data_IF_932395497427
#
_entry.id   IF_932395497427
#
_cell.length_a   1.000
_cell.length_b   1.000
_cell.length_c   1.000
_cell.angle_alpha   90.00
_cell.angle_beta   90.00
_cell.angle_gamma   90.00
#
_symmetry.space_group_name_H-M   'P 1'
#
loop_
_entity.id
_entity.type
_entity.pdbx_description
1 polymer ?
#
# COMPACT_ATOMS: atom_id res chain seq x y z
N UNK A 1 3.80 -23.71 -51.87
CA UNK A 1 4.15 -23.34 -50.39
C UNK A 1 2.66 -24.29 -49.98
N UNK A 2 3.44 -25.34 -48.71
CA UNK A 2 2.67 -26.85 -47.95
C UNK A 2 1.30 -25.72 -47.18
N UNK A 3 0.24 -25.83 -47.30
CA UNK A 3 -0.52 -25.36 -46.07
C UNK A 3 -0.51 -26.20 -45.24
N UNK A 4 0.25 -25.38 -43.61
CA UNK A 4 0.31 -26.17 -42.86
C UNK A 4 -1.63 -26.17 -42.52
N UNK A 5 -1.74 -27.05 -42.50
CA UNK A 5 -2.78 -27.30 -41.74
C UNK A 5 -2.81 -27.69 -40.01
N UNK A 6 -2.85 -26.62 -39.43
CA UNK A 6 -2.68 -26.30 -37.70
C UNK A 6 -3.94 -26.82 -37.78
N UNK A 7 -3.93 -28.18 -36.92
CA UNK A 7 -4.96 -29.04 -36.21
C UNK A 7 -5.90 -28.15 -35.58
N UNK A 8 -7.74 -28.47 -35.74
CA UNK A 8 -8.71 -27.85 -35.80
C UNK A 8 -8.43 -27.91 -33.84
N UNK A 9 -8.30 -27.24 -32.92
CA UNK A 9 -8.14 -26.97 -31.84
C UNK A 9 -9.58 -27.81 -31.37
N UNK A 10 -9.76 -29.01 -30.79
CA UNK A 10 -10.55 -29.64 -30.54
C UNK A 10 -11.81 -28.89 -29.49
N UNK A 11 -12.60 -29.07 -29.48
CA UNK A 11 -13.73 -28.49 -28.49
C UNK A 11 -13.69 -28.51 -26.83
N UNK A 12 -13.01 -29.52 -26.63
CA UNK A 12 -12.54 -29.64 -25.30
C UNK A 12 -11.72 -28.95 -24.76
N UNK A 13 -10.60 -28.53 -25.96
CA UNK A 13 -9.41 -27.27 -25.44
C UNK A 13 -10.26 -26.54 -25.24
N UNK A 14 -11.25 -25.94 -26.15
CA UNK A 14 -12.09 -24.25 -26.42
C UNK A 14 -12.52 -24.31 -24.83
N UNK A 15 -12.68 -24.98 -24.44
CA UNK A 15 -13.97 -25.25 -22.83
C UNK A 15 -13.20 -25.67 -21.42
N UNK A 16 -11.76 -25.99 -21.42
CA UNK A 16 -10.94 -26.17 -20.78
C UNK A 16 -10.11 -24.76 -20.49
N UNK A 17 -9.67 -23.70 -21.38
CA UNK A 17 -9.03 -22.78 -21.33
C UNK A 17 -10.55 -21.10 -20.56
N UNK A 18 -11.87 -21.35 -21.53
CA UNK A 18 -12.82 -20.92 -20.66
C UNK A 18 -12.88 -20.91 -19.24
N UNK A 19 -13.06 -22.25 -18.85
CA UNK A 19 -13.64 -22.77 -17.26
C UNK A 19 -11.75 -21.94 -16.45
N UNK A 20 -10.60 -22.32 -17.37
CA UNK A 20 -9.34 -21.45 -16.78
C UNK A 20 -10.12 -20.00 -16.34
N UNK A 21 -9.95 -19.34 -17.78
CA UNK A 21 -10.60 -18.05 -17.39
C UNK A 21 -11.58 -17.47 -16.82
N UNK A 22 -12.72 -18.09 -16.25
CA UNK A 22 -13.39 -18.18 -15.64
C UNK A 22 -13.12 -18.32 -13.91
N UNK A 23 -12.02 -19.51 -13.59
CA UNK A 23 -11.70 -19.82 -12.60
C UNK A 23 -11.08 -18.63 -12.11
N UNK A 24 -10.50 -17.70 -12.64
CA UNK A 24 -9.41 -16.39 -12.61
C UNK A 24 -9.49 -15.28 -12.52
N UNK A 25 -10.59 -15.16 -13.21
CA UNK A 25 -11.97 -13.79 -12.84
C UNK A 25 -12.09 -14.27 -11.69
N UNK A 26 -12.90 -15.25 -11.10
CA UNK A 26 -13.42 -15.48 -10.26
C UNK A 26 -12.36 -15.50 -8.74
N UNK A 27 -10.90 -15.88 -8.70
CA UNK A 27 -10.34 -15.81 -7.65
C UNK A 27 -9.68 -14.07 -7.64
N UNK A 28 -10.02 -13.32 -8.94
CA UNK A 28 -9.73 -11.75 -8.58
C UNK A 28 -10.58 -11.02 -8.29
N UNK A 29 -11.70 -11.58 -8.55
CA UNK A 29 -13.09 -10.81 -8.09
C UNK A 29 -13.04 -11.49 -5.83
N UNK A 30 -12.68 -12.42 -5.70
CA UNK A 30 -12.90 -12.40 -4.46
C UNK A 30 -11.79 -11.87 -3.57
N UNK A 31 -10.95 -12.02 -4.25
CA UNK A 31 -9.80 -11.33 -3.63
C UNK A 31 -10.00 -9.89 -3.66
N UNK A 32 -10.60 -9.13 -4.49
CA UNK A 32 -11.06 -7.53 -4.15
C UNK A 32 -12.03 -7.50 -3.12
N UNK A 33 -12.80 -8.39 -3.11
CA UNK A 33 -14.21 -8.16 -1.97
C UNK A 33 -13.35 -8.54 -0.91
N UNK A 34 -12.66 -9.39 -0.87
CA UNK A 34 -11.87 -8.96 0.64
C UNK A 34 -10.40 -8.20 1.11
N UNK A 35 -10.29 -7.52 -0.08
CA UNK A 35 -8.81 -6.37 0.45
C UNK A 35 -10.00 -5.18 0.86
N UNK A 36 -11.64 -5.02 -0.32
CA UNK A 36 -12.08 -3.85 0.05
C UNK A 36 -12.75 -3.84 1.66
N UNK A 37 -12.57 -4.89 2.35
CA UNK A 37 -12.70 -4.73 3.63
C UNK A 37 -11.59 -4.50 5.08
N UNK A 38 -11.48 -3.16 5.52
CA UNK A 38 -13.04 -2.95 6.09
C UNK A 38 -13.38 -1.70 4.79
N UNK A 39 -14.24 -1.21 4.58
CA UNK A 39 -14.74 -0.39 3.74
C UNK A 39 -14.61 1.37 4.53
N UNK A 40 -13.44 1.98 4.31
CA UNK A 40 -12.86 3.22 4.51
C UNK A 40 -13.03 4.10 3.36
N UNK A 41 -13.56 4.24 2.51
CA UNK A 41 -13.96 4.98 1.93
C UNK A 41 -13.41 7.12 2.40
N UNK A 42 -12.56 7.51 1.92
CA UNK A 42 -12.49 9.01 2.39
C UNK A 42 -10.71 8.41 2.77
N UNK A 43 -10.82 7.61 3.57
CA UNK A 43 -9.26 7.27 4.21
C UNK A 43 -7.91 7.05 3.12
N UNK A 44 -7.11 7.61 3.05
CA UNK A 44 -6.06 8.33 1.90
C UNK A 44 -5.47 6.85 2.03
N UNK A 45 -5.30 5.85 3.24
CA UNK A 45 -4.28 4.99 3.22
C UNK A 45 -4.89 3.89 2.79
N UNK A 46 -5.83 3.51 3.11
CA UNK A 46 -6.92 2.70 2.90
C UNK A 46 -6.94 2.59 1.45
N UNK A 47 -7.77 4.04 0.68
CA UNK A 47 -7.40 4.24 -0.92
C UNK A 47 -6.61 3.64 -1.59
N UNK A 48 -5.08 3.94 -1.09
CA UNK A 48 -3.89 3.87 -1.63
C UNK A 48 -3.84 2.38 -1.47
N UNK A 49 -3.88 2.19 -0.54
CA UNK A 49 -3.42 0.07 0.15
C UNK A 49 -4.73 -0.44 -1.02
N UNK A 50 -5.95 0.13 -1.07
CA UNK A 50 -6.78 -1.07 -1.77
C UNK A 50 -6.01 -1.11 -3.59
N UNK A 51 -6.19 0.20 -3.98
CA UNK A 51 -5.78 0.68 -5.39
C UNK A 51 -4.18 -0.77 -5.05
N UNK A 52 -3.32 -0.17 -4.59
CA UNK A 52 -2.27 -1.02 -4.71
C UNK A 52 -2.02 -2.41 -4.90
N UNK A 53 -3.21 -2.92 -3.91
CA UNK A 53 -3.44 -4.27 -3.61
C UNK A 53 -4.40 -4.91 -4.61
N UNK A 54 -4.96 -4.32 -5.35
CA UNK A 54 -5.88 -4.63 -6.74
C UNK A 54 -5.00 -4.78 -7.75
N UNK A 55 -4.50 -3.49 -7.71
CA UNK A 55 -2.98 -3.81 -9.41
C UNK A 55 -2.35 -4.78 -9.21
N UNK A 56 -1.95 -5.34 -7.86
CA UNK A 56 -1.19 -6.14 -7.58
C UNK A 56 -1.60 -7.98 -7.95
N UNK A 57 -2.68 -7.88 -8.27
CA UNK A 57 -3.52 -8.85 -8.51
C UNK A 57 -4.01 -8.84 -10.10
N UNK A 58 -3.72 -8.09 -11.02
CA UNK A 58 -3.58 -7.67 -11.93
C UNK A 58 -3.30 -9.03 -13.21
N UNK A 59 -2.31 -8.86 -12.78
CA UNK A 59 -1.88 -10.23 -13.68
C UNK A 59 -2.97 -11.74 -14.23
N UNK A 60 -3.92 -11.99 -13.18
CA UNK A 60 -4.99 -12.63 -13.06
C UNK A 60 -5.80 -11.92 -14.07
N UNK A 61 -6.09 -11.03 -13.52
CA UNK A 61 -7.23 -10.51 -14.73
C UNK A 61 -6.66 -10.53 -15.79
N UNK A 62 -5.59 -9.84 -16.29
CA UNK A 62 -4.97 -9.84 -17.22
C UNK A 62 -5.07 -11.35 -18.08
N UNK A 63 -5.04 -12.53 -17.62
CA UNK A 63 -4.75 -13.91 -18.15
C UNK A 63 -6.34 -14.42 -18.01
N UNK A 64 -7.50 -13.86 -17.12
CA UNK A 64 -8.50 -14.39 -17.29
C UNK A 64 -9.47 -14.14 -18.84
N UNK A 65 -8.57 -12.74 -19.17
CA UNK A 65 -9.88 -12.00 -20.36
C UNK A 65 -9.63 -12.93 -21.57
N UNK A 66 -8.18 -12.84 -22.01
CA UNK A 66 -8.15 -13.57 -23.32
C UNK A 66 -8.62 -14.75 -23.39
N UNK A 67 -8.42 -15.96 -22.11
CA UNK A 67 -8.73 -16.64 -22.44
C UNK A 67 -10.02 -16.89 -21.97
N UNK A 68 -11.34 -16.32 -21.58
CA UNK A 68 -12.58 -16.20 -21.18
C UNK A 68 -12.79 -15.97 -23.14
N UNK A 69 -12.66 -15.07 -23.41
CA UNK A 69 -12.99 -14.48 -25.18
C UNK A 69 -12.78 -15.74 -25.74
N UNK A 70 -11.68 -16.51 -25.40
CA UNK A 70 -11.09 -17.54 -26.54
C UNK A 70 -12.38 -18.34 -27.05
N UNK A 71 -11.84 -18.95 -28.62
CA UNK A 71 -13.05 -19.41 -29.50
C UNK A 71 -14.25 -18.62 -29.94
N UNK A 72 -14.43 -17.23 -29.43
CA UNK A 72 -15.08 -16.59 -29.93
C UNK A 72 -16.89 -17.28 -29.71
N UNK A 73 -17.67 -17.25 -30.67
CA UNK A 73 -18.98 -18.29 -31.10
C UNK A 73 -18.80 -19.65 -30.55
N UNK A 74 -17.58 -20.38 -30.94
CA UNK A 74 -17.09 -21.45 -30.98
C UNK A 74 -18.13 -21.92 -29.99
N UNK A 75 -18.98 -23.33 -30.06
CA UNK A 75 -19.21 -24.61 -29.29
C UNK A 75 -19.76 -23.86 -27.83
N UNK A 76 -20.33 -22.65 -27.64
CA UNK A 76 -20.62 -21.85 -26.76
C UNK A 76 -22.40 -22.14 -26.55
N UNK A 77 -22.96 -22.76 -25.33
CA UNK A 77 -24.00 -22.40 -24.75
C UNK A 77 -24.94 -21.30 -25.05
N UNK A 78 -26.23 -21.47 -24.40
CA UNK A 78 -26.56 -20.13 -24.76
C UNK A 78 -26.95 -19.08 -23.22
N UNK A 79 -26.48 -20.14 -22.60
CA UNK A 79 -26.59 -18.91 -21.16
C UNK A 79 -25.07 -18.37 -20.97
N UNK A 80 -23.87 -19.42 -21.70
CA UNK A 80 -22.68 -18.77 -21.90
C UNK A 80 -22.46 -17.51 -22.53
N UNK A 81 -23.56 -17.25 -23.19
CA UNK A 81 -23.69 -15.51 -24.18
C UNK A 81 -23.95 -14.81 -23.29
N UNK A 82 -25.00 -14.94 -22.44
CA UNK A 82 -25.52 -14.25 -21.39
C UNK A 82 -24.25 -13.93 -20.22
N UNK A 83 -23.72 -14.57 -19.75
CA UNK A 83 -22.38 -14.55 -18.58
C UNK A 83 -21.15 -13.77 -19.66
N UNK A 84 -20.57 -13.69 -20.50
CA UNK A 84 -19.53 -13.34 -21.55
C UNK A 84 -20.42 -12.18 -21.93
N UNK A 85 -21.63 -11.55 -21.66
CA UNK A 85 -22.40 -10.05 -22.22
C UNK A 85 -21.56 -9.33 -21.13
N UNK A 86 -22.25 -10.10 -19.95
CA UNK A 86 -22.09 -9.55 -18.50
C UNK A 86 -21.09 -8.96 -18.23
N UNK A 87 -19.52 -10.30 -18.75
CA UNK A 87 -18.19 -10.33 -18.26
C UNK A 87 -17.54 -9.01 -19.05
N UNK A 88 -18.31 -8.76 -20.83
CA UNK A 88 -18.04 -7.99 -21.49
C UNK A 88 -18.13 -6.56 -20.80
N UNK A 89 -19.44 -6.45 -20.36
CA UNK A 89 -19.71 -4.77 -19.44
C UNK A 89 -18.90 -4.82 -18.39
N UNK A 90 -18.37 -5.89 -17.50
CA UNK A 90 -17.55 -5.81 -16.25
C UNK A 90 -16.31 -5.49 -16.85
N UNK A 91 -15.26 -5.56 -17.86
CA UNK A 91 -14.38 -5.21 -18.40
C UNK A 91 -14.69 -3.67 -18.85
N UNK A 92 -15.46 -3.10 -19.32
CA UNK A 92 -15.55 -1.75 -19.42
C UNK A 92 -15.54 -0.66 -17.76
N UNK A 93 -16.31 -1.46 -16.85
CA UNK A 93 -16.84 -1.25 -15.21
C UNK A 93 -14.99 -0.98 -15.11
N UNK A 94 -14.44 -2.10 -14.92
CA UNK A 94 -13.21 -2.41 -14.34
C UNK A 94 -11.86 -1.14 -15.14
N UNK A 95 -12.32 -0.86 -16.40
CA UNK A 95 -10.94 -0.38 -17.06
C UNK A 95 -11.55 1.43 -16.59
N UNK A 96 -12.96 1.95 -16.66
CA UNK A 96 -13.18 3.07 -16.00
C UNK A 96 -12.90 3.14 -14.36
N UNK A 97 -12.86 2.25 -13.75
CA UNK A 97 -12.53 2.06 -12.17
C UNK A 97 -10.93 2.40 -12.43
N UNK A 98 -10.18 1.53 -12.76
CA UNK A 98 -8.55 2.07 -13.42
C UNK A 98 -8.40 3.60 -13.58
N UNK A 99 -8.64 3.79 -14.98
CA UNK A 99 -8.81 5.20 -14.74
C UNK A 99 -9.18 6.59 -13.73
N UNK A 100 -10.35 6.25 -13.04
CA UNK A 100 -10.64 6.66 -12.04
C UNK A 100 -9.75 6.80 -11.11
N UNK A 101 -9.08 5.44 -10.60
CA UNK A 101 -8.68 5.14 -9.35
C UNK A 101 -6.65 6.22 -9.71
N UNK A 102 -6.04 6.37 -11.01
CA UNK A 102 -5.18 7.14 -11.61
C UNK A 102 -5.10 8.29 -10.95
N UNK A 103 -5.82 9.35 -10.96
CA UNK A 103 -5.88 10.74 -10.25
C UNK A 103 -5.84 10.44 -8.42
N UNK A 104 -6.53 10.12 -8.40
CA UNK A 104 -6.83 9.66 -6.93
C UNK A 104 -5.78 8.98 -6.47
N UNK A 105 -5.32 7.92 -6.66
CA UNK A 105 -3.74 7.39 -6.57
C UNK A 105 -2.80 8.58 -6.04
N UNK A 106 -2.71 9.17 -7.10
CA UNK A 106 -1.71 10.06 -7.34
C UNK A 106 -2.22 11.37 -6.28
N UNK A 107 -3.20 11.73 -5.64
CA UNK A 107 -3.15 12.75 -4.83
C UNK A 107 -3.16 12.22 -3.13
N UNK A 108 -3.52 10.87 -3.20
CA UNK A 108 -3.35 10.15 -1.74
C UNK A 108 -1.64 9.59 -1.71
N UNK A 109 -1.06 9.17 -2.84
CA UNK A 109 0.39 9.50 -2.08
C UNK A 109 0.74 10.66 -2.00
N UNK A 110 0.76 11.73 -1.82
CA UNK A 110 1.06 12.79 -0.97
C UNK A 110 0.74 13.29 -0.16
N UNK A 111 -0.99 12.76 0.28
CA UNK A 111 -1.38 12.67 1.55
C UNK A 111 -1.04 11.62 2.63
N UNK A 112 -0.89 10.78 2.39
CA UNK A 112 -0.61 9.50 2.31
C UNK A 112 1.00 9.89 3.13
N UNK A 113 2.40 10.12 2.76
CA UNK A 113 3.27 10.42 2.50
C UNK A 113 3.38 11.29 3.67
N UNK A 114 2.43 12.57 3.47
CA UNK A 114 2.57 13.46 5.03
C UNK A 114 2.11 13.11 6.16
N UNK A 115 0.73 12.41 6.28
CA UNK A 115 0.38 11.70 6.86
C UNK A 115 1.50 10.53 7.98
N UNK A 116 2.34 9.82 7.24
CA UNK A 116 3.17 9.11 7.54
C UNK A 116 4.80 9.65 8.15
N UNK A 117 5.29 10.63 7.56
CA UNK A 117 5.77 11.63 7.96
C UNK A 117 5.49 12.38 9.03
N UNK A 118 4.22 12.67 9.09
CA UNK A 118 3.46 13.52 10.53
C UNK A 118 3.49 12.69 11.61
N UNK A 119 3.28 11.22 11.69
CA UNK A 119 3.18 10.05 12.51
C UNK A 119 5.08 10.16 13.28
N UNK A 120 6.07 10.40 12.34
CA UNK A 120 7.16 10.32 12.83
C UNK A 120 7.86 11.19 13.66
N UNK A 121 7.06 12.15 13.17
CA UNK A 121 7.54 13.60 13.83
C UNK A 121 6.81 13.25 15.22
N UNK A 122 6.02 13.54 14.89
CA UNK A 122 4.88 13.30 16.45
C UNK A 122 5.70 12.19 17.37
N UNK A 123 5.91 11.13 16.94
CA UNK A 123 6.55 10.13 17.79
C UNK A 123 8.19 10.77 18.48
N UNK A 124 9.08 11.07 17.48
CA UNK A 124 10.06 11.67 18.06
C UNK A 124 10.00 12.56 18.66
N UNK A 125 9.11 13.46 18.68
CA UNK A 125 8.43 15.02 19.37
C UNK A 125 8.17 14.23 20.96
N UNK A 126 7.65 13.17 20.62
CA UNK A 126 6.57 12.41 22.21
C UNK A 126 7.70 11.75 22.99
N UNK A 127 8.96 11.28 21.98
CA UNK A 127 10.01 10.43 22.98
C UNK A 127 11.02 11.81 23.28
N UNK A 128 11.19 13.02 22.60
CA UNK A 128 12.71 13.61 23.23
C UNK A 128 11.78 14.72 23.98
N UNK A 129 10.79 15.09 24.01
CA UNK A 129 9.85 16.05 24.76
C UNK A 129 10.42 16.03 26.17
N UNK A 130 9.94 15.13 26.77
CA UNK A 130 10.62 14.55 28.59
C UNK A 130 11.99 15.09 28.45
N UNK A 131 12.86 14.36 27.99
CA UNK A 131 14.15 14.41 28.14
C UNK A 131 14.57 15.85 28.00
N UNK A 132 14.69 16.61 26.65
CA UNK A 132 15.05 17.79 26.32
C UNK A 132 14.45 18.67 27.67
N UNK A 133 12.97 18.74 28.35
CA UNK A 133 13.04 19.19 29.14
C UNK A 133 13.40 19.02 30.75
N UNK A 134 13.96 17.46 31.04
CA UNK A 134 14.98 16.93 31.92
C UNK A 134 16.29 17.65 31.87
N UNK A 135 16.69 17.80 30.36
CA UNK A 135 18.29 18.40 30.23
C UNK A 135 18.45 19.61 30.45
N UNK A 136 16.90 21.11 30.46
CA UNK A 136 17.25 22.16 30.66
C UNK A 136 16.84 22.56 32.09
N UNK A 137 16.11 21.59 32.85
CA UNK A 137 15.89 21.46 34.30
C UNK A 137 17.71 21.06 35.27
N UNK A 138 18.01 20.12 34.16
CA UNK A 138 19.29 20.17 34.78
C UNK A 138 20.73 21.08 34.32
N UNK A 139 20.32 21.53 33.41
CA UNK A 139 21.70 22.76 32.90
C UNK A 139 21.42 24.09 33.72
N UNK A 140 19.86 24.42 34.27
CA UNK A 140 19.31 25.71 35.05
C UNK A 140 20.07 25.54 36.55
N UNK A 141 20.31 24.27 37.00
CA UNK A 141 20.75 23.70 38.18
C UNK A 141 21.97 24.23 38.48
N UNK A 142 22.52 24.76 39.47
CA UNK A 142 23.83 25.49 39.49
C UNK A 142 24.18 24.94 40.78
N UNK A 143 23.45 24.49 41.99
CA UNK A 143 24.12 24.06 43.09
C UNK A 143 24.06 22.46 43.28
N UNK A 144 25.01 21.47 43.73
CA UNK A 144 24.61 20.27 43.93
C UNK A 144 23.59 19.85 44.86
N UNK A 145 22.82 20.76 45.85
CA UNK A 145 21.51 20.32 46.29
C UNK A 145 20.82 20.01 45.06
N UNK A 146 20.72 20.87 43.79
CA UNK A 146 19.98 21.33 42.65
C UNK A 146 20.03 20.35 42.67
N UNK A 147 21.20 19.78 41.68
CA UNK A 147 21.09 19.27 40.69
C UNK A 147 21.09 17.53 41.49
N UNK A 148 21.02 16.85 42.98
CA UNK A 148 20.74 15.56 43.99
C UNK A 148 19.18 15.81 43.92
N UNK A 149 18.42 16.89 43.73
CA UNK A 149 17.04 17.13 43.94
C UNK A 149 16.35 16.66 42.50
N UNK A 150 16.78 17.29 41.05
CA UNK A 150 16.10 16.81 40.39
C UNK A 150 16.99 15.59 39.56
N UNK A 151 17.77 14.53 40.17
CA UNK A 151 18.42 13.52 39.97
C UNK A 151 17.07 12.71 40.62
N UNK A 152 16.89 12.71 41.70
CA UNK A 152 16.18 11.83 42.52
C UNK A 152 14.64 12.05 42.04
N UNK A 153 14.20 13.06 41.18
CA UNK A 153 12.78 13.08 40.34
C UNK A 153 12.90 12.48 39.04
N UNK A 154 13.78 12.10 38.68
CA UNK A 154 13.93 11.58 37.33
C UNK A 154 14.33 9.98 37.89
N UNK A 155 14.43 9.78 39.22
CA UNK A 155 14.66 8.24 39.03
C UNK A 155 14.57 7.60 40.93
N UNK A 156 12.96 8.12 41.03
CA UNK A 156 11.95 7.95 42.28
C UNK A 156 12.80 6.31 43.01
N UNK A 157 12.96 5.53 42.22
CA UNK A 157 13.42 4.37 42.73
C UNK A 157 14.52 4.02 43.51
N UNK A 158 15.75 5.31 43.05
CA UNK A 158 17.34 5.45 43.37
C UNK A 158 17.32 6.41 44.27
N UNK A 159 16.74 7.02 45.14
CA UNK A 159 16.89 7.83 45.76
C UNK A 159 17.59 7.99 47.10
N UNK A 160 17.96 6.48 47.61
CA UNK A 160 19.07 6.40 48.34
C UNK A 160 20.53 5.92 48.00
N UNK A 161 20.91 5.85 46.57
CA UNK A 161 22.07 6.17 45.93
C UNK A 161 22.24 7.54 45.40
N UNK A 162 21.14 8.07 45.23
CA UNK A 162 21.34 9.61 44.83
C UNK A 162 22.29 10.51 45.74
N UNK A 163 21.85 10.27 46.96
CA UNK A 163 22.33 10.35 48.46
C UNK A 163 23.68 10.14 48.36
N UNK A 164 24.40 9.35 47.87
CA UNK A 164 25.76 9.02 48.42
C UNK A 164 26.49 9.08 47.56
N UNK A 165 25.77 10.18 46.41
CA UNK A 165 26.64 10.53 44.87
C UNK A 165 28.00 11.31 45.38
N UNK A 166 29.50 11.15 45.54
CA UNK A 166 30.57 11.93 46.06
C UNK A 166 30.79 13.35 45.06
N UNK A 167 30.80 13.16 43.78
CA UNK A 167 30.62 14.40 42.70
C UNK A 167 28.80 14.04 41.90
N UNK A 168 28.19 15.10 42.40
CA UNK A 168 26.75 15.62 41.41
C UNK A 168 27.23 16.26 39.82
N UNK A 169 28.08 16.78 40.20
CA UNK A 169 28.28 17.50 38.59
C UNK A 169 29.13 16.52 37.59
N UNK A 170 29.85 15.77 38.14
CA UNK A 170 30.44 14.82 36.73
C UNK A 170 29.18 13.61 36.14
N UNK A 171 28.07 13.49 37.05
CA UNK A 171 26.87 12.96 36.68
C UNK A 171 25.72 13.89 35.83
N UNK A 172 26.13 14.67 36.57
CA UNK A 172 24.77 16.01 35.59
C UNK A 172 25.56 15.63 33.80
N UNK A 173 26.87 16.04 34.02
CA UNK A 173 27.72 15.93 32.73
C UNK A 173 27.47 15.02 31.61
N UNK A 174 27.46 13.74 32.21
CA UNK A 174 27.51 12.47 31.87
C UNK A 174 25.38 12.26 31.51
N UNK A 175 24.88 12.51 32.06
CA UNK A 175 23.67 12.60 31.83
C UNK A 175 22.63 13.39 30.32
N UNK A 176 23.62 14.98 30.60
CA UNK A 176 23.46 16.12 29.37
C UNK A 176 24.31 15.11 28.01
N UNK A 177 25.11 14.30 28.34
CA UNK A 177 25.51 14.09 26.91
C UNK A 177 25.20 12.73 26.39
N UNK A 178 24.84 11.92 27.29
CA UNK A 178 24.01 11.07 26.95
C UNK A 178 22.28 10.84 26.76
N UNK A 179 21.42 12.19 27.23
CA UNK A 179 20.01 12.96 26.53
C UNK A 179 20.61 13.56 25.56
N UNK A 180 21.42 14.40 24.98
CA UNK A 180 22.30 14.51 23.84
C UNK A 180 22.05 13.90 22.87
N UNK A 181 22.84 12.59 23.10
CA UNK A 181 22.96 11.43 22.24
C UNK A 181 21.97 10.98 21.61
N UNK A 182 21.42 10.52 22.65
CA UNK A 182 19.90 10.17 22.46
C UNK A 182 19.04 11.14 21.58
N UNK A 183 19.01 12.08 21.94
CA UNK A 183 18.41 13.10 20.87
C UNK A 183 18.37 13.02 19.64
N UNK A 184 19.95 13.68 19.88
CA UNK A 184 20.32 13.37 18.09
C UNK A 184 20.32 11.99 17.41
N UNK A 185 20.46 10.98 18.03
CA UNK A 185 20.42 9.88 17.56
C UNK A 185 18.53 9.45 17.25
N UNK A 186 18.28 9.83 18.09
CA UNK A 186 16.09 9.79 17.39
C UNK A 186 15.61 10.68 16.13
N UNK A 187 16.58 12.13 16.48
CA UNK A 187 16.42 13.04 15.69
C UNK A 187 17.11 12.08 13.97
N UNK A 188 18.31 11.82 13.83
CA UNK A 188 18.68 11.39 13.08
C UNK A 188 17.91 9.94 12.77
N UNK A 189 17.56 8.88 13.02
CA UNK A 189 16.90 8.08 12.76
C UNK A 189 15.21 8.31 12.05
N UNK A 190 14.85 9.73 12.69
CA UNK A 190 13.26 10.18 12.19
C UNK A 190 14.08 10.75 11.15
N UNK A 191 14.95 11.23 10.27
CA UNK A 191 15.32 12.04 9.18
C UNK A 191 15.51 11.02 8.20
N UNK A 192 16.26 10.01 8.92
CA UNK A 192 16.28 8.69 8.17
C UNK A 192 15.25 8.22 7.39
N UNK A 193 13.92 7.91 8.52
CA UNK A 193 12.83 7.11 8.25
C UNK A 193 12.26 8.29 7.26
N UNK A 194 11.84 9.17 7.47
CA UNK A 194 10.97 10.33 6.58
C UNK A 194 11.61 9.91 4.78
N UNK A 195 12.84 10.04 5.20
CA UNK A 195 13.34 9.62 3.63
C UNK A 195 13.03 8.15 3.10
N UNK A 196 13.35 7.11 3.90
CA UNK A 196 12.71 6.01 3.76
C UNK A 196 11.36 5.89 3.22
N UNK A 197 10.32 6.35 3.81
CA UNK A 197 9.12 6.43 3.69
C UNK A 197 8.79 7.22 1.99
N UNK A 198 9.61 8.14 2.00
CA UNK A 198 9.26 9.22 0.67
C UNK A 198 9.55 7.96 -0.27
N UNK A 199 10.59 7.55 -0.08
CA UNK A 199 11.26 6.54 -1.63
C UNK A 199 10.32 5.53 -1.59
N UNK A 200 9.57 4.86 -0.54
CA UNK A 200 9.26 3.75 -1.05
C UNK A 200 7.65 4.04 -1.09
N UNK A 201 7.13 4.96 -0.59
CA UNK A 201 6.04 5.92 -0.82
C UNK A 201 5.87 6.40 -2.81
N UNK A 202 6.81 6.39 -3.41
CA UNK A 202 7.06 6.80 -4.47
C UNK A 202 7.19 5.52 -5.40
N UNK A 203 8.11 4.89 -5.31
CA UNK A 203 8.35 3.75 -5.62
C UNK A 203 7.10 2.70 -5.74
N UNK A 204 6.60 2.55 -4.71
CA UNK A 204 4.97 1.62 -5.14
C UNK A 204 4.12 2.80 -5.66
N UNK A 205 3.95 3.95 -5.91
CA UNK A 205 2.75 4.93 -5.93
C UNK A 205 3.14 4.64 -7.73
N UNK A 206 4.31 4.86 -8.35
CA UNK A 206 4.55 4.82 -9.91
C UNK A 206 4.54 3.28 -10.41
N UNK A 207 4.89 1.79 -9.79
CA UNK A 207 4.77 0.88 -9.74
C UNK A 207 2.96 0.77 -10.19
N UNK A 208 2.64 1.18 -9.45
CA UNK A 208 0.85 0.77 -9.16
C UNK A 208 -0.22 2.01 -10.44
N UNK A 209 0.79 2.94 -10.29
CA UNK A 209 -0.01 4.23 -11.52
C UNK A 209 0.21 3.38 -13.16
N UNK A 210 1.25 2.79 -12.99
CA UNK A 210 1.67 2.45 -14.28
C UNK A 210 1.57 0.96 -14.45
N UNK A 211 1.00 0.02 -13.50
CA UNK A 211 0.04 -0.84 -14.03
C UNK A 211 -1.45 -0.91 -14.09
N UNK A 212 -1.69 -0.18 -13.54
CA UNK A 212 -3.15 0.59 -13.46
C UNK A 212 -3.44 0.91 -14.83
N UNK A 213 -2.83 2.14 -15.35
CA UNK A 213 -2.94 2.10 -16.61
C UNK A 213 -2.94 1.08 -17.83
N UNK A 214 -1.81 0.46 -17.69
CA UNK A 214 -1.68 -0.75 -18.49
C UNK A 214 -3.36 -1.32 -18.61
N UNK A 215 -3.55 -1.73 -17.53
CA UNK A 215 -4.73 -2.45 -17.15
C UNK A 215 -6.20 -1.55 -17.55
N UNK A 216 -6.25 -0.70 -16.97
CA UNK A 216 -7.24 0.38 -17.66
C UNK A 216 -7.26 0.60 -19.61
N UNK A 217 -6.29 0.16 -19.80
CA UNK A 217 -5.72 0.01 -21.59
C UNK A 217 -6.29 -1.39 -22.30
N UNK A 218 -5.62 -2.46 -21.63
CA UNK A 218 -6.16 -3.42 -21.75
C UNK A 218 -7.70 -3.89 -21.68
N UNK A 219 -8.37 -3.77 -20.55
CA UNK A 219 -9.84 -3.46 -20.22
C UNK A 219 -10.79 -3.08 -21.09
N UNK A 220 -10.52 -2.12 -21.49
CA UNK A 220 -10.56 -1.44 -22.51
C UNK A 220 -10.55 -1.82 -24.12
N UNK A 221 -9.53 -2.47 -24.48
CA UNK A 221 -9.38 -2.99 -25.21
C UNK A 221 -10.09 -4.43 -25.22
N UNK A 222 -10.18 -5.37 -24.32
CA UNK A 222 -11.09 -6.33 -23.95
C UNK A 222 -12.50 -6.42 -24.40
N UNK A 223 -12.94 -5.19 -23.76
CA UNK A 223 -14.27 -4.71 -24.15
C UNK A 223 -14.89 -4.39 -25.37
N UNK A 224 -13.98 -3.44 -26.68
CA UNK A 224 -13.87 -3.32 -27.77
C UNK A 224 -13.41 -4.28 -28.25
N UNK A 225 -13.14 -5.23 -28.11
CA UNK A 225 -12.73 -6.83 -29.13
C UNK A 225 -14.14 -7.37 -28.81
N UNK A 226 -14.69 -7.49 -27.48
CA UNK A 226 -15.59 -8.51 -26.77
C UNK A 226 -16.73 -8.06 -27.33
N UNK A 227 -17.14 -6.85 -28.57
CA UNK A 227 -18.12 -6.41 -28.97
C UNK A 227 -19.20 -7.71 -29.45
N UNK A 228 -18.62 -8.68 -29.97
CA UNK A 228 -19.36 -9.73 -30.98
C UNK A 228 -20.65 -10.72 -29.48
N UNK A 229 -19.76 -10.38 -28.53
CA UNK A 229 -20.23 -10.83 -27.53
C UNK A 229 -21.64 -10.28 -26.30
N UNK A 230 -21.49 -8.70 -27.35
CA UNK A 230 -22.95 -7.88 -26.91
C UNK A 230 -23.93 -7.62 -27.69
N UNK A 231 -23.95 -7.74 -29.02
CA UNK A 231 -24.26 -7.69 -30.00
C UNK A 231 -25.50 -9.01 -30.25
N UNK A 232 -25.14 -9.95 -29.92
CA UNK A 232 -25.61 -11.55 -30.37
C UNK A 232 -25.21 -11.28 -31.25
N UNK A 233 -25.37 -12.69 -31.90
CA UNK A 233 -25.81 -13.11 -33.47
C UNK A 233 -27.46 -13.18 -33.79
N UNK A 234 -27.69 -12.53 -34.37
CA UNK A 234 -29.08 -12.13 -35.03
C UNK A 234 -29.04 -12.88 -35.83
N UNK A 235 -30.40 -14.56 -35.41
CA UNK A 235 -30.48 -15.80 -35.87
C UNK A 235 -31.52 -15.09 -37.15
#
# INVERSE_FOLDING_TARGET
MQDIQVPAMGRTTFVLFRILGYCLLFFFLLDTLVIAIPFKFTDAIWELNLFGQIVERVPLLLLSFPLLFFGEYSARMKWEQIITKVISWLSLVLAVFFFLNIPLALVNTFRVQDIRVGEVIARAAQQNGPLQEAAERLKKATSDSEVRTILRSLNPQQQSLVAQIPNPQDIKKRLLAEISTSVSQTQAQAETSKRQIGLAIWKDSVKWLIAGLVSGLFLLYAWVQSKWARVGINY
#
